data_IF_302303895710
#
_entry.id   IF_302303895710
#
_cell.length_a   1.000
_cell.length_b   1.000
_cell.length_c   1.000
_cell.angle_alpha   90.00
_cell.angle_beta   90.00
_cell.angle_gamma   90.00
#
_symmetry.space_group_name_H-M   'P 1'
#
loop_
_entity.id
_entity.type
_entity.pdbx_description
1 polymer ?
#
# COMPACT_ATOMS: atom_id res chain seq x y z
N UNK A 1 4.62 -5.29 -15.93
CA UNK A 1 5.74 -4.87 -14.73
C UNK A 1 5.70 -4.30 -14.11
N UNK A 2 5.39 -2.53 -14.47
CA UNK A 2 5.65 -1.92 -12.88
C UNK A 2 4.49 -2.77 -11.27
N UNK A 3 2.99 -2.88 -12.12
CA UNK A 3 2.41 -3.75 -11.24
C UNK A 3 2.73 -5.01 -11.06
N UNK A 4 3.26 -5.75 -11.30
CA UNK A 4 3.75 -7.08 -10.53
C UNK A 4 5.07 -7.03 -9.75
N UNK A 5 5.41 -5.92 -9.89
CA UNK A 5 6.73 -5.66 -9.29
C UNK A 5 6.85 -4.48 -8.21
N UNK A 6 5.62 -3.24 -8.05
CA UNK A 6 5.50 -2.39 -7.51
C UNK A 6 5.80 -2.64 -5.81
N UNK A 7 5.74 -3.72 -5.36
CA UNK A 7 6.06 -4.33 -4.06
C UNK A 7 6.98 -5.37 -3.79
N UNK A 8 7.77 -4.95 -4.67
CA UNK A 8 9.07 -6.61 -4.69
C UNK A 8 10.05 -5.59 -3.79
N UNK A 9 10.15 -4.05 -3.25
CA UNK A 9 10.92 -3.79 -2.43
C UNK A 9 10.68 -4.66 -1.40
N UNK A 10 9.63 -5.08 -0.80
CA UNK A 10 9.62 -5.90 0.90
C UNK A 10 10.26 -7.05 0.57
N UNK A 11 10.85 -8.09 -0.32
CA UNK A 11 11.44 -8.69 -0.86
C UNK A 11 12.88 -8.65 -0.09
N UNK A 12 12.91 -9.64 1.02
CA UNK A 12 14.79 -9.59 1.34
C UNK A 12 15.37 -10.28 0.59
N UNK A 13 16.74 -9.33 0.37
CA UNK A 13 17.62 -10.11 -0.80
C UNK A 13 18.50 -11.35 0.12
N UNK A 14 18.84 -12.16 -0.94
CA UNK A 14 19.77 -13.39 -0.30
C UNK A 14 20.93 -13.49 0.84
N UNK A 15 20.94 -13.46 1.67
CA UNK A 15 22.39 -12.78 2.82
C UNK A 15 21.95 -11.44 3.08
N UNK A 16 20.70 -10.86 3.28
CA UNK A 16 20.04 -9.50 3.70
C UNK A 16 20.23 -9.98 5.31
N UNK A 17 21.36 -9.42 5.87
CA UNK A 17 21.77 -9.44 7.75
C UNK A 17 21.13 -8.47 8.43
N UNK A 18 20.63 -6.89 8.04
CA UNK A 18 20.59 -5.55 8.51
C UNK A 18 18.72 -5.86 9.20
N UNK A 19 18.23 -6.30 8.34
CA UNK A 19 16.53 -6.76 9.04
C UNK A 19 16.55 -8.50 8.37
N UNK A 20 15.74 -8.98 9.48
CA UNK A 20 14.87 -9.47 9.54
C UNK A 20 13.70 -10.20 8.97
N UNK A 21 12.70 -8.72 9.03
CA UNK A 21 11.57 -8.98 8.03
C UNK A 21 11.53 -8.06 7.00
N UNK A 22 10.73 -8.33 5.96
CA UNK A 22 10.53 -7.09 4.98
C UNK A 22 9.68 -5.94 5.15
N UNK A 23 8.72 -6.50 5.91
CA UNK A 23 8.14 -4.89 6.86
C UNK A 23 9.04 -3.77 7.49
N UNK A 24 10.10 -4.42 7.83
CA UNK A 24 11.18 -3.54 8.16
C UNK A 24 12.02 -2.10 7.25
N UNK A 25 11.60 -2.87 5.64
CA UNK A 25 11.85 -1.78 4.48
C UNK A 25 10.30 -0.98 3.76
N UNK A 26 9.62 -0.86 5.04
CA UNK A 26 8.47 -0.17 4.49
C UNK A 26 8.44 1.26 4.00
N UNK A 27 10.02 2.04 4.60
CA UNK A 27 9.96 3.15 4.13
C UNK A 27 10.97 3.54 3.17
N UNK A 28 11.32 2.58 2.50
CA UNK A 28 12.10 2.60 1.34
C UNK A 28 11.20 1.46 0.33
N UNK A 29 10.89 0.73 0.28
CA UNK A 29 10.28 -0.28 -0.25
C UNK A 29 10.18 0.28 -2.15
N UNK A 30 9.40 1.51 -1.98
CA UNK A 30 9.45 1.78 -3.77
C UNK A 30 10.59 1.66 -4.33
N UNK A 31 11.28 2.88 -3.62
CA UNK A 31 12.85 3.14 -4.10
C UNK A 31 13.85 1.44 -4.44
N UNK A 32 13.59 1.07 -3.20
CA UNK A 32 13.99 -0.97 -3.55
C UNK A 32 13.30 -1.60 -4.50
N UNK A 33 12.19 -1.14 -4.81
CA UNK A 33 11.61 -2.15 -5.99
C UNK A 33 11.94 -1.25 -7.29
N UNK A 34 12.12 -0.08 -7.40
CA UNK A 34 12.14 0.87 -8.38
C UNK A 34 13.89 -0.10 -8.72
N UNK A 35 14.76 0.40 -7.69
CA UNK A 35 16.20 -0.56 -8.56
C UNK A 35 16.42 -1.91 -8.83
N UNK A 36 15.66 -2.77 -7.97
CA UNK A 36 15.49 -3.94 -8.35
C UNK A 36 15.08 -4.03 -9.78
N UNK A 37 13.72 -3.05 -10.27
CA UNK A 37 13.03 -3.61 -11.69
C UNK A 37 14.04 -2.79 -12.58
N UNK A 38 14.41 -1.94 -12.54
CA UNK A 38 15.26 -1.04 -13.67
C UNK A 38 16.72 -2.37 -13.67
N UNK A 39 17.17 -2.66 -12.75
CA UNK A 39 18.19 -3.78 -12.95
C UNK A 39 17.87 -5.28 -13.91
N UNK A 40 15.86 -5.50 -13.67
CA UNK A 40 15.38 -6.57 -14.27
C UNK A 40 15.24 -6.75 -15.69
N UNK A 41 14.58 -5.32 -15.78
CA UNK A 41 14.69 -4.77 -17.30
C UNK A 41 15.73 -4.99 -18.05
N UNK A 42 16.82 -4.34 -17.79
CA UNK A 42 18.23 -4.65 -18.22
C UNK A 42 18.32 -5.99 -18.72
N UNK A 43 18.38 -6.97 -17.76
CA UNK A 43 18.17 -8.25 -18.11
C UNK A 43 17.78 -8.98 -19.20
N UNK A 44 16.48 -8.49 -19.41
CA UNK A 44 15.35 -8.88 -19.87
C UNK A 44 15.10 -8.12 -21.57
N UNK A 45 16.21 -7.81 -21.96
CA UNK A 45 16.18 -6.71 -22.98
C UNK A 45 15.31 -5.58 -23.09
N UNK A 46 14.82 -5.22 -22.25
CA UNK A 46 13.83 -4.24 -21.76
C UNK A 46 14.61 -2.32 -21.10
N UNK A 47 15.91 -2.83 -21.69
CA UNK A 47 17.05 -1.61 -20.66
C UNK A 47 16.00 -0.13 -21.16
N UNK A 48 15.73 0.09 -22.18
CA UNK A 48 14.85 1.38 -22.52
C UNK A 48 13.47 1.64 -21.98
N UNK A 49 13.35 0.57 -21.33
CA UNK A 49 12.13 1.40 -20.02
C UNK A 49 12.87 1.50 -18.70
N UNK A 50 13.97 1.28 -18.62
CA UNK A 50 14.74 1.16 -16.99
C UNK A 50 14.72 2.92 -16.35
N UNK A 51 14.87 3.72 -17.25
CA UNK A 51 15.11 4.90 -16.56
C UNK A 51 13.19 5.76 -16.24
N UNK A 52 12.61 5.03 -16.34
CA UNK A 52 10.94 5.58 -16.74
C UNK A 52 10.28 4.04 -15.16
N UNK A 53 10.79 3.09 -15.40
CA UNK A 53 10.29 2.38 -14.53
C UNK A 53 10.35 2.46 -12.93
N UNK A 54 11.71 2.73 -12.42
CA UNK A 54 12.18 3.20 -11.13
C UNK A 54 10.99 4.48 -11.02
N UNK A 55 10.92 5.66 -11.76
CA UNK A 55 10.21 6.86 -11.24
C UNK A 55 8.78 6.34 -10.85
N UNK A 56 8.33 6.09 -12.29
CA UNK A 56 6.74 5.43 -12.11
C UNK A 56 6.00 4.35 -10.83
N UNK A 57 6.79 3.88 -10.72
CA UNK A 57 6.84 2.89 -9.18
C UNK A 57 6.45 3.96 -8.15
N UNK A 58 7.22 5.10 -8.30
CA UNK A 58 6.92 6.54 -6.78
C UNK A 58 5.41 6.62 -6.73
N UNK A 59 4.90 6.28 -8.00
CA UNK A 59 3.34 6.74 -7.75
C UNK A 59 2.50 5.79 -6.92
N UNK A 60 2.94 4.41 -6.47
CA UNK A 60 2.24 3.58 -5.71
C UNK A 60 2.10 3.89 -3.95
N UNK A 61 3.58 4.29 -3.66
CA UNK A 61 4.13 4.90 -2.31
C UNK A 61 3.51 5.80 -2.22
N UNK A 62 3.95 6.29 -0.93
CA UNK A 62 4.26 7.68 0.08
C UNK A 62 5.69 8.23 -0.34
N UNK A 63 6.94 7.64 -0.48
CA UNK A 63 7.97 7.69 -0.40
C UNK A 63 8.49 9.22 -0.77
N UNK A 64 7.76 10.16 -2.00
CA UNK A 64 7.96 10.71 -2.73
C UNK A 64 6.35 11.62 -3.14
N UNK A 65 6.39 12.74 -2.67
CA UNK A 65 5.08 13.56 -3.05
C UNK A 65 4.63 13.30 -5.07
N UNK A 66 3.94 12.90 -5.29
CA UNK A 66 3.50 12.55 -6.58
C UNK A 66 3.77 13.68 -7.68
N UNK A 67 3.73 14.76 -7.21
CA UNK A 67 3.87 16.09 -7.76
C UNK A 67 5.55 16.06 -8.32
N UNK A 68 5.94 15.64 -7.10
CA UNK A 68 7.73 16.18 -7.46
C UNK A 68 8.35 14.83 -8.24
N UNK A 69 7.55 13.78 -8.27
CA UNK A 69 7.89 12.43 -8.79
C UNK A 69 8.31 12.79 -10.61
N UNK A 70 9.63 12.47 -11.20
CA UNK A 70 9.88 13.36 -12.18
C UNK A 70 10.25 11.68 -13.38
N UNK A 71 9.15 11.98 -14.39
CA UNK A 71 9.35 11.03 -15.25
C UNK A 71 9.84 11.03 -16.96
N UNK A 72 10.88 10.90 -17.91
CA UNK A 72 10.92 11.14 -19.08
C UNK A 72 10.16 11.30 -20.00
N UNK A 73 8.22 10.94 -19.94
CA UNK A 73 7.66 11.40 -20.61
C UNK A 73 6.60 11.30 -20.13
N UNK A 74 5.50 12.00 -20.08
CA UNK A 74 3.94 12.39 -20.09
C UNK A 74 3.44 10.82 -20.16
N UNK A 75 3.49 9.91 -20.98
CA UNK A 75 2.96 8.94 -21.15
C UNK A 75 3.28 7.88 -19.60
N UNK A 76 4.74 7.89 -19.25
CA UNK A 76 4.91 7.27 -18.07
C UNK A 76 4.51 8.23 -17.08
N UNK A 77 4.00 9.13 -16.90
CA UNK A 77 3.19 10.47 -15.35
C UNK A 77 1.70 9.40 -15.89
N UNK A 78 1.14 9.06 -16.69
CA UNK A 78 -0.03 8.87 -17.48
C UNK A 78 -0.16 7.26 -16.27
N UNK A 79 0.76 6.82 -16.53
CA UNK A 79 0.99 4.82 -16.39
C UNK A 79 1.12 5.26 -15.04
N UNK A 80 2.19 6.17 -13.91
CA UNK A 80 1.80 6.34 -13.16
C UNK A 80 0.82 6.72 -12.37
N UNK A 81 -0.43 7.01 -12.53
CA UNK A 81 -1.16 7.70 -12.02
C UNK A 81 -2.11 6.68 -12.30
N UNK A 82 -1.94 5.44 -13.50
CA UNK A 82 -2.94 4.61 -13.50
C UNK A 82 -2.43 3.86 -11.99
N UNK A 83 -1.45 3.39 -12.33
CA UNK A 83 -0.91 2.40 -11.28
C UNK A 83 -1.04 2.60 -10.08
N UNK A 84 -0.76 3.76 -9.50
CA UNK A 84 -1.47 4.39 -8.14
C UNK A 84 -2.73 4.49 -7.90
N UNK A 85 -3.47 4.63 -8.61
CA UNK A 85 -4.60 4.46 -8.83
C UNK A 85 -5.21 3.29 -8.48
N UNK A 86 -4.56 2.07 -9.34
CA UNK A 86 -5.14 0.92 -8.91
C UNK A 86 -4.67 0.39 -8.00
N UNK A 87 -3.59 0.61 -7.27
CA UNK A 87 -3.17 0.04 -6.08
C UNK A 87 -3.99 0.56 -4.85
N UNK A 88 -4.39 1.65 -4.75
CA UNK A 88 -5.01 2.37 -3.75
C UNK A 88 -6.37 1.28 -3.89
N UNK A 89 -7.28 1.87 -5.04
CA UNK A 89 -8.88 1.17 -5.26
C UNK A 89 -8.87 -0.33 -4.89
N UNK A 90 -7.55 -1.24 -5.27
CA UNK A 90 -7.49 -2.36 -5.41
C UNK A 90 -7.75 -2.96 -3.69
N UNK A 91 -6.71 -2.47 -2.94
CA UNK A 91 -6.34 -2.51 -1.71
C UNK A 91 -7.60 -2.29 -0.58
N UNK A 92 -8.23 -1.33 -0.64
CA UNK A 92 -8.91 -0.47 -0.06
C UNK A 92 -10.65 -1.02 -0.50
N UNK A 93 -10.87 -1.79 -1.61
CA UNK A 93 -12.20 -2.29 -1.88
C UNK A 93 -11.86 -3.82 -1.58
N UNK A 94 -10.72 -4.55 -1.25
CA UNK A 94 -10.70 -5.35 -0.72
C UNK A 94 -11.47 -6.29 0.66
N UNK A 95 -12.28 -7.48 0.09
CA UNK A 95 -13.26 -7.92 0.74
C UNK A 95 -12.82 -8.53 2.44
N UNK A 96 -12.13 -8.41 2.66
CA UNK A 96 -10.85 -8.39 3.69
C UNK A 96 -9.95 -7.43 4.46
N UNK A 97 -10.11 -6.04 3.29
CA UNK A 97 -9.49 -4.69 3.95
C UNK A 97 -9.24 -4.66 5.59
N UNK A 98 -10.74 -4.17 6.15
CA UNK A 98 -10.25 -4.29 7.63
C UNK A 98 -9.91 -5.28 8.61
N UNK A 99 -10.19 -6.86 8.37
CA UNK A 99 -9.77 -7.54 9.00
C UNK A 99 -7.41 -7.90 8.72
N UNK A 100 -7.39 -7.16 7.55
CA UNK A 100 -5.76 -7.11 6.75
C UNK A 100 -5.37 -5.83 7.82
N UNK A 101 -6.07 -4.84 7.48
CA UNK A 101 -6.02 -3.28 8.25
C UNK A 101 -5.47 -3.92 9.79
N UNK A 102 -6.35 -4.80 10.57
CA UNK A 102 -6.11 -4.83 11.93
C UNK A 102 -4.79 -6.17 12.56
N UNK A 103 -5.28 -7.42 11.68
CA UNK A 103 -4.43 -9.16 11.94
C UNK A 103 -2.52 -8.83 11.37
N UNK A 104 -2.53 -7.41 10.22
CA UNK A 104 -1.58 -8.09 9.46
C UNK A 104 -0.75 -6.65 9.63
N UNK A 105 -1.38 -5.42 9.08
CA UNK A 105 -0.82 -4.05 8.64
C UNK A 105 -0.28 -3.44 9.62
N UNK A 106 -1.28 -3.56 10.85
CA UNK A 106 -0.72 -2.90 12.16
C UNK A 106 0.52 -3.64 12.68
N UNK A 107 0.85 -4.93 12.58
CA UNK A 107 2.22 -5.32 12.77
C UNK A 107 3.34 -4.83 11.77
N UNK A 108 2.86 -4.74 10.50
CA UNK A 108 4.04 -4.64 9.52
C UNK A 108 4.44 -3.00 9.71
N UNK A 109 3.40 -2.31 9.90
CA UNK A 109 4.09 -0.79 11.22
C UNK A 109 4.41 -0.47 11.84
N UNK A 110 4.98 -1.09 13.16
CA UNK A 110 5.35 -1.41 13.87
C UNK A 110 6.43 -1.82 13.41
N UNK A 111 6.51 -2.60 12.94
CA UNK A 111 8.08 -3.43 12.32
C UNK A 111 8.76 -2.82 11.26
N UNK A 112 7.90 -2.00 10.71
CA UNK A 112 8.56 -0.95 9.65
C UNK A 112 8.36 0.64 10.47
N UNK A 113 8.38 0.38 11.43
CA UNK A 113 8.92 1.89 12.32
C UNK A 113 7.73 2.95 11.69
N UNK A 114 7.09 2.54 10.98
CA UNK A 114 6.16 3.85 10.67
C UNK A 114 4.87 3.90 11.55
N UNK A 115 4.51 3.29 12.56
CA UNK A 115 3.37 3.59 14.03
C UNK A 115 3.79 4.70 14.72
N UNK A 116 5.44 5.33 14.64
CA UNK A 116 6.09 6.62 15.32
C UNK A 116 6.63 7.60 14.29
N UNK A 117 6.57 8.67 14.45
CA UNK A 117 6.74 9.76 13.62
C UNK A 117 7.69 10.84 14.86
N UNK A 118 8.97 11.59 14.43
CA UNK A 118 9.67 12.23 15.34
C UNK A 118 9.09 13.62 14.34
N UNK A 119 8.74 14.32 15.74
CA UNK A 119 8.05 15.71 15.29
C UNK A 119 9.11 16.97 15.24
N UNK A 120 9.01 18.14 14.43
CA UNK A 120 9.78 19.20 14.48
C UNK A 120 10.63 19.36 15.58
N UNK A 121 10.88 19.33 16.92
CA UNK A 121 10.64 18.94 18.45
C UNK A 121 11.84 18.20 18.67
N UNK A 122 11.68 17.40 17.71
CA UNK A 122 12.83 16.10 17.83
C UNK A 122 12.02 14.99 19.12
N UNK A 123 10.70 15.20 19.30
CA UNK A 123 9.74 13.80 20.30
C UNK A 123 9.34 13.40 19.22
N UNK A 124 9.27 12.03 19.63
CA UNK A 124 8.39 10.93 19.09
C UNK A 124 7.19 10.79 19.29
N UNK A 125 5.98 10.84 18.36
CA UNK A 125 4.88 10.92 18.65
C UNK A 125 4.44 9.50 17.91
N UNK A 126 3.14 9.28 18.27
CA UNK A 126 2.69 7.90 18.21
C UNK A 126 1.59 8.38 16.77
N UNK A 127 1.46 7.66 15.83
CA UNK A 127 0.88 7.64 14.90
C UNK A 127 -0.22 6.78 14.70
N UNK A 128 -0.38 5.29 15.12
CA UNK A 128 -1.13 4.83 15.45
C UNK A 128 -0.67 3.88 16.50
N UNK A 129 -1.74 4.00 17.51
CA UNK A 129 -1.43 3.44 19.10
C UNK A 129 -1.66 1.72 19.24
N UNK A 130 -2.61 1.33 18.53
CA UNK A 130 -2.78 -0.11 18.33
C UNK A 130 -3.69 -0.41 16.86
N UNK A 131 -3.74 -1.65 16.68
CA UNK A 131 -4.51 -2.32 15.73
C UNK A 131 -5.69 -1.59 15.41
N UNK A 132 -6.26 -1.66 16.64
CA UNK A 132 -8.01 -1.00 17.17
C UNK A 132 -7.38 0.54 16.30
N UNK A 133 -6.68 1.65 16.76
CA UNK A 133 -6.40 2.46 16.65
C UNK A 133 -6.39 2.65 14.66
N UNK A 134 -5.63 2.37 14.38
CA UNK A 134 -5.53 2.09 12.96
C UNK A 134 -6.78 1.76 12.37
N UNK A 135 -7.47 0.61 12.42
CA UNK A 135 -8.69 0.42 11.92
C UNK A 135 -9.86 1.44 12.31
N UNK A 136 -10.14 2.48 13.95
CA UNK A 136 -10.72 3.40 13.91
C UNK A 136 -10.55 4.91 12.81
N UNK A 137 -8.91 4.96 12.72
CA UNK A 137 -8.49 6.02 11.90
C UNK A 137 -9.06 5.40 10.14
N UNK A 138 -9.14 4.41 9.71
CA UNK A 138 -9.22 3.75 8.24
C UNK A 138 -10.43 5.08 7.70
N UNK A 139 -12.01 5.39 8.13
CA UNK A 139 -12.43 6.39 7.30
C UNK A 139 -11.87 7.72 7.20
N UNK A 140 -10.80 8.14 8.05
CA UNK A 140 -9.77 9.41 7.80
C UNK A 140 -8.85 8.90 6.73
N UNK A 141 -8.33 7.80 6.74
CA UNK A 141 -7.59 7.52 5.53
C UNK A 141 -7.72 7.43 4.64
N UNK A 142 -9.42 7.25 4.20
CA UNK A 142 -10.43 6.98 2.55
C UNK A 142 -10.22 8.45 2.34
N UNK A 143 -10.75 9.46 3.65
CA UNK A 143 -11.14 10.87 2.83
C UNK A 143 -9.20 11.36 1.94
N UNK A 144 -8.04 11.36 2.66
CA UNK A 144 -7.01 11.19 2.03
C UNK A 144 -6.41 10.55 0.99
N UNK A 145 -6.98 9.38 0.87
CA UNK A 145 -6.95 8.20 -0.39
C UNK A 145 -7.47 9.05 -1.00
N UNK A 146 -9.05 9.11 -1.17
CA UNK A 146 -9.71 10.04 -2.30
C UNK A 146 -9.21 11.31 -3.01
N UNK A 147 -8.34 12.37 -1.86
CA UNK A 147 -8.03 13.38 -2.52
C UNK A 147 -6.75 12.94 -3.18
N UNK A 148 -5.70 11.84 -2.98
CA UNK A 148 -4.80 11.69 -3.72
C UNK A 148 -5.12 11.40 -5.03
N UNK A 149 -6.09 9.89 -5.11
CA UNK A 149 -7.02 9.87 -5.83
C UNK A 149 -7.34 10.93 -7.34
N UNK A 150 -8.21 11.79 -6.41
CA UNK A 150 -8.67 13.04 -7.53
C UNK A 150 -8.04 14.00 -7.85
N UNK A 151 -6.75 14.46 -7.31
CA UNK A 151 -6.07 15.89 -7.31
C UNK A 151 -4.49 15.40 -7.80
N UNK A 152 -3.85 13.94 -7.27
CA UNK A 152 -2.51 13.98 -7.21
C UNK A 152 -2.19 13.03 -8.40
N UNK A 153 -3.27 12.30 -8.63
CA UNK A 153 -3.26 10.63 -9.73
C UNK A 153 -4.01 10.90 -10.76
N UNK A 154 -4.66 11.71 -11.01
CA UNK A 154 -5.57 12.91 -12.16
C UNK A 154 -6.58 12.05 -12.52
N UNK A 155 -7.37 11.57 -11.40
CA UNK A 155 -9.19 10.84 -11.41
C UNK A 155 -8.73 9.72 -12.30
N UNK A 156 -7.23 9.11 -12.19
CA UNK A 156 -7.12 7.79 -13.18
C UNK A 156 -7.96 6.58 -12.67
N UNK A 157 -8.44 6.75 -11.41
CA UNK A 157 -9.34 5.21 -10.93
C UNK A 157 -11.00 5.71 -11.92
N UNK A 158 -10.99 6.47 -12.60
CA UNK A 158 -12.67 6.67 -13.33
C UNK A 158 -12.57 5.81 -14.35
N UNK A 159 -11.26 5.20 -15.10
CA UNK A 159 -11.09 3.96 -15.78
C UNK A 159 -11.25 2.73 -15.57
N UNK A 160 -11.63 2.72 -14.30
CA UNK A 160 -12.21 1.38 -13.70
C UNK A 160 -13.50 0.88 -14.32
N UNK A 161 -13.89 1.99 -13.88
CA UNK A 161 -15.83 2.15 -14.27
C UNK A 161 -16.24 2.05 -15.76
N UNK A 162 -15.51 1.70 -16.76
CA UNK A 162 -15.65 1.90 -18.64
C UNK A 162 -15.87 -0.05 -18.54
N UNK A 163 -15.21 -1.17 -17.31
CA UNK A 163 -15.83 -2.04 -18.67
C UNK A 163 -16.83 -2.59 -17.79
N UNK A 164 -17.81 -1.84 -16.22
CA UNK A 164 -19.09 -2.03 -15.62
C UNK A 164 -20.20 -1.60 -16.26
N UNK A 165 -19.87 -0.60 -17.49
CA UNK A 165 -20.85 0.62 -18.28
C UNK A 165 -21.40 1.56 -17.39
N UNK A 166 -21.25 1.63 -15.86
CA UNK A 166 -21.95 2.87 -15.53
C UNK A 166 -21.30 2.81 -14.20
N UNK A 167 -20.41 2.15 -13.42
CA UNK A 167 -20.16 1.89 -11.87
C UNK A 167 -18.72 1.72 -11.35
N UNK A 168 -18.46 2.39 -10.52
CA UNK A 168 -16.82 2.06 -10.51
C UNK A 168 -17.02 0.91 -9.23
N UNK A 169 -17.06 -0.35 -9.37
CA UNK A 169 -17.22 -1.50 -8.48
C UNK A 169 -15.89 -1.77 -7.10
N UNK A 170 -14.70 -1.26 -7.28
CA UNK A 170 -13.97 -0.87 -6.30
C UNK A 170 -13.64 0.36 -5.49
N UNK A 171 -14.00 1.83 -6.18
CA UNK A 171 -15.07 2.29 -5.33
C UNK A 171 -16.09 2.25 -4.52
N UNK A 172 -16.96 1.56 -4.65
CA UNK A 172 -18.47 1.15 -4.09
C UNK A 172 -17.83 -0.13 -2.89
N UNK A 173 -17.37 -0.74 -2.96
CA UNK A 173 -16.96 -1.70 -2.17
C UNK A 173 -15.61 -0.98 -1.27
N UNK A 174 -14.88 -0.20 -1.29
CA UNK A 174 -14.14 0.53 -0.55
C UNK A 174 -15.10 1.58 0.21
N UNK A 175 -15.58 2.25 -0.34
CA UNK A 175 -16.66 2.35 0.62
C UNK A 175 -17.87 1.94 1.57
N UNK A 176 -18.08 0.65 1.13
CA UNK A 176 -18.97 0.25 2.45
C UNK A 176 -18.18 -0.66 3.23
N UNK A 177 -16.80 -0.63 3.16
CA UNK A 177 -15.55 -1.00 3.90
C UNK A 177 -15.17 -0.07 5.14
N UNK A 178 -15.12 1.30 4.43
CA UNK A 178 -14.95 2.48 5.32
C UNK A 178 -16.52 3.10 6.41
N UNK A 179 -17.90 2.83 5.57
CA UNK A 179 -18.88 2.73 6.07
C UNK A 179 -18.89 1.57 7.35
N UNK A 180 -18.36 0.54 7.45
CA UNK A 180 -18.09 -0.72 7.97
C UNK A 180 -17.06 -0.07 9.31
N UNK A 181 -15.95 0.65 8.60
CA UNK A 181 -14.78 0.96 9.89
C UNK A 181 -15.51 1.74 10.63
N UNK A 182 -16.01 3.05 10.26
CA UNK A 182 -17.26 3.74 11.21
C UNK A 182 -17.85 3.48 12.14
N UNK A 183 -18.66 1.90 11.72
CA UNK A 183 -19.55 1.46 12.63
C UNK A 183 -18.60 1.13 13.88
N UNK A 184 -18.01 0.56 13.45
CA UNK A 184 -16.76 -0.31 14.42
C UNK A 184 -15.91 1.03 15.32
N UNK A 185 -15.64 2.02 14.62
CA UNK A 185 -15.17 2.74 15.86
C UNK A 185 -15.72 3.55 16.51
N UNK A 186 -16.89 3.60 16.21
CA UNK A 186 -18.78 4.30 16.86
C UNK A 186 -18.91 3.06 17.72
N UNK A 187 -19.18 1.83 17.80
CA UNK A 187 -18.99 0.98 18.54
C UNK A 187 -18.08 0.47 19.63
N UNK A 188 -17.04 0.43 19.10
CA UNK A 188 -15.39 0.23 19.97
C UNK A 188 -15.89 -1.10 19.62
N UNK A 189 -15.93 -2.36 18.86
CA UNK A 189 -16.27 -3.35 19.16
C UNK A 189 -15.82 -4.22 17.66
N UNK A 190 -14.05 -4.37 17.79
CA UNK A 190 -13.82 -5.23 16.70
C UNK A 190 -14.07 -6.78 16.82
N UNK A 191 -14.96 -7.11 17.66
CA UNK A 191 -15.09 -8.71 17.48
C UNK A 191 -16.40 -9.08 16.38
N UNK A 192 -16.94 -7.51 15.92
CA UNK A 192 -17.68 -7.76 14.55
C UNK A 192 -17.19 -7.59 13.38
N UNK A 193 -15.75 -7.96 12.87
CA UNK A 193 -14.95 -8.30 12.53
C UNK A 193 -15.26 -9.79 12.07
N UNK A 194 -15.33 -10.63 10.77
CA UNK A 194 -16.24 -11.53 10.70
C UNK A 194 -15.57 -12.65 9.56
N UNK A 195 -14.38 -11.83 8.82
CA UNK A 195 -13.58 -11.84 7.49
C UNK A 195 -12.58 -12.87 8.15
N UNK A 196 -12.14 -14.02 7.24
CA UNK A 196 -10.88 -14.11 7.72
C UNK A 196 -10.09 -14.19 5.76
N UNK A 197 -9.04 -13.32 6.27
CA UNK A 197 -8.16 -13.07 4.82
C UNK A 197 -7.20 -14.33 4.56
N UNK A 198 -7.55 -14.43 3.50
CA UNK A 198 -6.49 -15.68 3.04
C UNK A 198 -5.04 -16.00 3.75
N UNK A 199 -4.85 -17.64 3.94
CA UNK A 199 -3.41 -17.64 4.27
C UNK A 199 -2.67 -17.50 3.32
N UNK A 200 -1.56 -16.14 3.75
CA UNK A 200 -0.44 -15.98 2.70
C UNK A 200 0.43 -15.98 3.30
N UNK A 201 0.91 -16.38 4.65
CA UNK A 201 2.22 -16.52 5.38
C UNK A 201 2.46 -18.08 5.78
N UNK A 202 2.77 -18.62 5.07
CA UNK A 202 3.14 -20.15 5.83
C UNK A 202 3.32 -20.05 7.22
N UNK A 203 2.51 -20.73 8.34
CA UNK A 203 2.54 -20.45 9.74
C UNK A 203 3.56 -21.00 10.25
N UNK A 204 4.23 -20.55 11.37
CA UNK A 204 5.31 -20.96 11.64
C UNK A 204 4.68 -22.31 12.40
N UNK A 205 5.07 -23.16 12.06
CA UNK A 205 4.76 -24.54 12.47
C UNK A 205 5.13 -24.76 14.03
N UNK A 206 3.91 -24.34 14.77
CA UNK A 206 4.05 -24.44 16.36
C UNK A 206 4.82 -25.51 16.94
N UNK A 207 5.81 -25.65 17.85
CA UNK A 207 6.24 -26.87 18.57
C UNK A 207 4.91 -27.54 18.97
N UNK A 208 4.70 -29.01 18.23
CA UNK A 208 4.24 -29.49 19.44
C UNK A 208 5.01 -30.32 20.41
N UNK A 209 5.11 -29.36 21.32
CA UNK A 209 5.44 -29.97 22.82
C UNK A 209 4.74 -31.92 22.91
N UNK A 210 6.01 -32.35 22.25
CA UNK A 210 6.20 -34.06 22.95
C UNK A 210 6.00 -34.04 24.66
#
# INVERSE_FOLDING_TARGET
>A
MAALFHDAGYIRRTGDRRHANGAEYTKVHVSRGGRFLRDYLHKIGMAKFAEAAAPTLHFTGYEQAAERIRVPDPVFRLIGNMLGSADIIAQMSDRCYLEKCYERLYPEFVLGGVDRATGDDGNERLVFASAEDLLFRTPQFYHTAMKRLHQQLDAMMRFAAERTQQRNLYIEEAEKNVKYARHIADSGDVSALRRHPPQTVPGRRGSRRR
#
